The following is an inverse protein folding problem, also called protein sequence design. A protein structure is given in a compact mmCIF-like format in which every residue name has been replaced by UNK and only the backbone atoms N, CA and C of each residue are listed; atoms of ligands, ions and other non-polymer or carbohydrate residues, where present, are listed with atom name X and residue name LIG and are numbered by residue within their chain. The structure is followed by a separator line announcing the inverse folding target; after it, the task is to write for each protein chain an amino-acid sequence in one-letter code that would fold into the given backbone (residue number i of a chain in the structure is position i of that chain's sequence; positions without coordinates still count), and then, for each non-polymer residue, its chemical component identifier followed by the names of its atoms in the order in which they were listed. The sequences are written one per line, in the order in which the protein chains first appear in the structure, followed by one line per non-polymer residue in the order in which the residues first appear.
data_IF_820088552456
#
_entry.id   IF_820088552456
#
_cell.length_a   1.000
_cell.length_b   1.000
_cell.length_c   1.000
_cell.angle_alpha   90.00
_cell.angle_beta   90.00
_cell.angle_gamma   90.00
#
_symmetry.space_group_name_H-M   'P 1'
#
loop_
_entity.id
_entity.type
_entity.pdbx_description
1 polymer ?
#
# COMPACT_ATOMS: atom_id res chain seq x y z
N UNK A 1 21.21 -14.72 3.65
CA UNK A 1 20.23 -14.84 3.07
C UNK A 1 19.07 -14.72 4.27
N UNK A 2 17.94 -14.47 4.46
CA UNK A 2 17.34 -14.62 5.72
C UNK A 2 15.75 -13.87 4.97
N UNK A 3 14.79 -14.84 4.90
CA UNK A 3 13.28 -14.51 3.73
C UNK A 3 12.39 -14.23 4.92
N UNK A 4 12.10 -13.16 5.84
CA UNK A 4 11.71 -12.34 6.66
C UNK A 4 10.49 -10.89 5.88
N UNK A 5 10.67 -11.11 5.25
CA UNK A 5 10.03 -10.04 4.60
C UNK A 5 8.45 -9.52 4.70
N UNK A 6 8.10 -10.59 4.74
CA UNK A 6 6.66 -11.26 4.69
C UNK A 6 5.84 -11.57 6.22
N UNK A 7 6.64 -11.95 7.05
CA UNK A 7 6.25 -12.16 8.41
C UNK A 7 5.74 -11.43 9.60
N UNK A 8 5.94 -9.93 9.15
CA UNK A 8 5.36 -9.67 10.95
C UNK A 8 4.52 -8.63 10.77
N UNK A 9 3.51 -9.26 9.17
CA UNK A 9 2.03 -8.21 9.49
C UNK A 9 1.15 -9.63 10.16
N UNK A 10 1.36 -11.11 9.81
CA UNK A 10 1.21 -11.74 10.32
C UNK A 10 0.76 -12.17 11.38
N UNK A 11 1.62 -12.04 12.09
CA UNK A 11 2.58 -12.35 13.77
C UNK A 11 1.87 -11.21 14.89
N UNK A 12 1.92 -10.03 14.59
CA UNK A 12 0.88 -9.14 14.78
C UNK A 12 -0.35 -8.69 14.48
N UNK A 13 -1.60 -8.81 15.11
CA UNK A 13 -2.83 -9.10 15.24
C UNK A 13 -3.08 -7.07 14.83
N UNK A 14 -2.32 -6.46 14.09
CA UNK A 14 -2.30 -5.11 14.18
C UNK A 14 -3.89 -4.64 13.54
N UNK A 15 -4.22 -3.80 14.15
CA UNK A 15 -5.38 -3.25 13.90
C UNK A 15 -4.92 -2.11 11.79
N UNK A 16 -5.88 -2.39 11.06
CA UNK A 16 -6.21 -1.86 10.10
C UNK A 16 -5.19 -0.79 10.16
N UNK A 17 -5.16 0.21 11.24
CA UNK A 17 -5.01 1.93 10.76
C UNK A 17 -2.94 1.32 11.42
N UNK A 18 -3.17 0.72 12.32
CA UNK A 18 -1.18 0.40 12.13
C UNK A 18 -0.48 -0.18 10.97
N UNK A 19 -1.10 -1.14 10.34
CA UNK A 19 -0.37 -1.43 8.79
C UNK A 19 -0.44 -0.46 8.24
N UNK A 20 -1.75 0.27 7.68
CA UNK A 20 -1.45 1.68 6.66
C UNK A 20 -0.13 2.07 7.67
N UNK A 21 -0.06 3.09 8.97
CA UNK A 21 0.95 3.88 9.01
C UNK A 21 2.34 3.01 9.20
N UNK A 22 2.10 1.55 9.49
CA UNK A 22 3.67 1.14 8.76
C UNK A 22 4.39 1.16 7.09
N UNK A 23 3.04 1.33 6.51
CA UNK A 23 3.16 1.07 4.95
C UNK A 23 3.68 2.29 4.14
N UNK A 24 2.84 3.61 4.77
CA UNK A 24 2.93 4.92 4.82
C UNK A 24 4.77 5.50 4.87
N UNK A 25 5.13 4.63 5.91
CA UNK A 25 6.51 4.88 6.59
C UNK A 25 7.70 4.67 5.01
N UNK A 26 7.11 3.38 4.36
CA UNK A 26 8.19 3.29 3.05
C UNK A 26 7.39 3.78 1.55
N UNK A 27 6.79 4.90 1.70
CA UNK A 27 6.49 5.34 0.67
C UNK A 27 7.30 6.41 0.45
N UNK A 28 7.40 6.80 -1.00
CA UNK A 28 8.12 7.68 -1.46
C UNK A 28 7.72 8.12 -2.81
N UNK A 29 8.31 9.47 -2.96
CA UNK A 29 8.12 10.12 -4.87
C UNK A 29 6.72 10.39 -4.75
N UNK A 30 6.20 10.07 -5.66
CA UNK A 30 5.10 10.19 -6.39
C UNK A 30 3.83 9.43 -5.39
N UNK A 31 4.40 8.27 -5.10
CA UNK A 31 3.35 7.43 -3.97
C UNK A 31 2.52 7.95 -2.47
N UNK A 32 4.09 8.69 -2.32
CA UNK A 32 3.59 9.52 -1.15
C UNK A 32 2.98 10.71 -1.19
N UNK A 33 2.60 11.24 -1.88
CA UNK A 33 2.17 12.83 -2.09
C UNK A 33 0.81 12.60 -2.79
N UNK A 34 0.25 11.07 -3.69
CA UNK A 34 -0.62 10.86 -3.81
C UNK A 34 -1.39 10.28 -2.48
N UNK A 35 -0.68 9.41 -1.78
CA UNK A 35 -1.57 9.15 -0.49
C UNK A 35 -1.95 10.21 0.88
N UNK A 36 -1.13 11.26 0.53
CA UNK A 36 -1.17 12.55 1.27
C UNK A 36 -2.58 13.24 0.72
N UNK A 37 -2.76 13.59 -0.59
CA UNK A 37 -4.07 13.64 -1.05
C UNK A 37 -5.04 12.71 -1.29
N UNK A 38 -5.09 11.47 -0.94
CA UNK A 38 -6.00 10.64 -1.23
C UNK A 38 -6.21 10.72 0.51
N UNK A 39 -5.80 10.92 1.23
CA UNK A 39 -6.07 10.66 2.68
C UNK A 39 -6.39 11.67 3.09
N UNK A 40 -6.33 13.09 2.86
CA UNK A 40 -7.39 14.04 3.03
C UNK A 40 -8.69 14.57 2.78
N UNK A 41 -8.26 13.47 1.59
CA UNK A 41 -9.88 13.70 1.02
C UNK A 41 -10.85 12.50 1.15
N UNK A 42 -10.57 10.79 1.65
CA UNK A 42 -10.84 10.15 1.77
C UNK A 42 -11.12 9.65 3.64
N UNK A 43 -10.32 10.64 4.10
CA UNK A 43 -10.37 10.27 5.31
C UNK A 43 -9.69 9.18 6.21
N UNK A 44 -9.33 8.63 7.09
CA UNK A 44 -8.24 7.57 7.40
C UNK A 44 -8.57 6.07 6.69
N UNK A 45 -7.82 5.58 6.63
CA UNK A 45 -7.89 4.16 5.47
C UNK A 45 -7.88 2.66 6.30
N UNK A 46 -8.82 2.10 6.09
CA UNK A 46 -8.70 0.74 6.14
C UNK A 46 -7.09 0.10 5.71
N UNK A 47 -7.04 -1.29 5.99
CA UNK A 47 -5.77 -2.12 5.03
C UNK A 47 -6.43 -1.91 3.75
N UNK A 48 -7.20 -2.40 3.34
CA UNK A 48 -7.97 -2.93 2.17
C UNK A 48 -8.09 -2.05 1.38
N UNK A 49 -9.01 -0.82 1.74
CA UNK A 49 -8.82 0.37 1.06
C UNK A 49 -7.32 1.00 0.50
N UNK A 50 -6.12 0.71 1.29
CA UNK A 50 -5.21 1.38 0.75
C UNK A 50 -4.39 0.50 0.12
N UNK A 51 -5.00 -0.57 0.10
CA UNK A 51 -4.18 -1.58 -0.78
C UNK A 51 -4.91 -1.48 -2.33
N UNK A 52 -6.12 -1.36 -2.09
CA UNK A 52 -7.29 -1.27 -3.70
C UNK A 52 -6.33 0.09 -3.99
N UNK A 53 -6.64 1.33 -3.97
CA UNK A 53 -6.17 2.50 -4.09
C UNK A 53 -4.35 2.59 -4.95
N UNK A 54 -3.50 1.73 -3.96
CA UNK A 54 -2.18 1.88 -4.57
C UNK A 54 -2.44 0.29 -5.81
N UNK A 55 -3.35 -0.15 -5.76
CA UNK A 55 -3.53 -1.23 -7.32
C UNK A 55 -4.08 -0.38 -8.12
N UNK A 56 -5.12 0.49 -8.08
CA UNK A 56 -5.70 1.22 -9.26
C UNK A 56 -4.67 2.18 -9.46
N UNK A 57 -3.86 2.95 -8.72
CA UNK A 57 -3.30 3.84 -9.46
C UNK A 57 -1.74 3.53 -9.70
N UNK A 58 -1.16 2.69 -9.33
CA UNK A 58 0.53 1.78 -9.52
C UNK A 58 0.49 0.81 -9.87
N UNK A 59 -0.96 -0.24 -10.09
CA UNK A 59 -0.89 -1.63 -10.16
C UNK A 59 -0.47 -1.32 -11.73
N UNK A 60 -0.14 -3.07 -12.13
CA UNK A 60 0.52 -3.15 -13.64
C UNK A 60 -1.13 -2.37 -14.44
N UNK A 61 -1.24 -1.90 -15.39
CA UNK A 61 -2.06 -1.88 -15.86
C UNK A 61 -2.57 -3.18 -17.01
N UNK A 62 -3.87 -4.14 -16.90
CA UNK A 62 -3.52 -5.15 -17.96
C UNK A 62 -2.95 -5.06 -19.28
N UNK A 63 -2.59 -3.89 -19.72
CA UNK A 63 -1.89 -3.95 -20.84
C UNK A 63 -0.21 -4.07 -20.65
N UNK A 64 0.43 -4.05 -19.90
CA UNK A 64 2.06 -4.54 -19.46
C UNK A 64 1.92 -5.97 -19.74
N UNK A 65 1.30 -6.95 -20.15
CA UNK A 65 1.50 -8.25 -20.41
C UNK A 65 1.35 -8.24 -22.16
N UNK A 66 1.13 -7.59 -22.59
CA UNK A 66 1.34 -7.85 -24.42
C UNK A 66 2.50 -7.27 -24.51
N UNK A 67 3.47 -8.56 -24.06
CA UNK A 67 5.06 -8.40 -24.85
C UNK A 67 5.10 -9.59 -25.26
N UNK A 68 4.69 -10.42 -26.75
CA UNK A 68 4.85 -11.55 -27.20
C UNK A 68 5.62 -12.15 -27.66
#
# INVERSE_FOLDING_TARGET
MDHARGTIFRFYRTVDATRVEIAVIHLEGDTIHWFNLYEYTHGGLSWQRFKEGLLNRFGPTDFDNIDG
#
